data_IF_774228735095
#
_entry.id   IF_774228735095
#
_cell.length_a   1.000
_cell.length_b   1.000
_cell.length_c   1.000
_cell.angle_alpha   90.00
_cell.angle_beta   90.00
_cell.angle_gamma   90.00
#
_symmetry.space_group_name_H-M   'P 1'
#
loop_
_entity.id
_entity.type
_entity.pdbx_description
1 polymer ?
#
# COMPACT_ATOMS: atom_id res chain seq x y z
N UNK A 1 7.26 -5.17 9.50
CA UNK A 1 6.45 -4.69 8.57
C UNK A 1 5.51 -3.73 8.91
N UNK A 2 5.22 -2.73 7.80
CA UNK A 2 4.33 -1.56 7.92
C UNK A 2 2.75 -1.27 8.26
N UNK A 3 2.46 -2.01 7.22
CA UNK A 3 0.95 -2.03 6.88
C UNK A 3 0.75 -3.57 6.05
N UNK A 4 -0.40 -3.49 5.79
CA UNK A 4 -1.63 -4.23 4.75
C UNK A 4 -2.25 -3.08 4.04
N UNK A 5 -2.00 -3.21 2.62
CA UNK A 5 -3.22 -2.55 1.42
C UNK A 5 -4.31 -3.37 1.47
N UNK A 6 -5.36 -2.70 1.56
CA UNK A 6 -7.03 -3.04 1.56
C UNK A 6 -7.09 -2.23 0.80
N UNK A 7 -7.95 -2.94 -0.33
CA UNK A 7 -8.92 -2.36 -0.90
C UNK A 7 -10.11 -2.64 -1.00
N UNK A 8 -10.99 -1.10 -1.54
CA UNK A 8 -12.09 -0.49 -0.94
C UNK A 8 -13.09 0.56 -2.12
N UNK A 9 -14.22 -0.03 -2.02
CA UNK A 9 -14.77 1.53 -2.78
C UNK A 9 -15.50 2.23 -1.86
N UNK A 10 -15.57 2.25 -0.61
CA UNK A 10 -15.79 3.00 0.38
C UNK A 10 -14.75 3.31 1.61
N UNK A 11 -14.09 3.94 1.63
CA UNK A 11 -12.75 4.03 2.84
C UNK A 11 -14.03 4.72 4.46
N UNK A 12 -14.96 5.51 4.23
CA UNK A 12 -15.70 5.62 5.44
C UNK A 12 -16.56 3.99 5.68
N UNK A 13 -16.80 3.74 5.05
CA UNK A 13 -17.88 2.07 5.60
C UNK A 13 -16.45 1.06 5.60
N UNK A 14 -15.50 0.94 4.89
CA UNK A 14 -14.48 -0.54 5.74
C UNK A 14 -14.02 0.18 6.97
N UNK A 15 -13.55 2.05 7.29
CA UNK A 15 -13.11 2.72 8.59
C UNK A 15 -14.03 1.93 9.63
N UNK A 16 -14.99 1.61 9.73
CA UNK A 16 -16.42 1.56 10.38
C UNK A 16 -16.26 0.23 10.84
N UNK A 17 -15.95 -0.85 9.59
CA UNK A 17 -16.03 -2.18 9.81
C UNK A 17 -14.45 -2.58 10.88
N UNK A 18 -13.28 -1.64 10.74
CA UNK A 18 -12.32 -1.86 11.59
C UNK A 18 -12.49 -0.87 12.88
N UNK A 19 -13.58 -0.56 13.19
CA UNK A 19 -13.82 0.44 14.26
C UNK A 19 -13.25 -0.20 15.80
N UNK A 20 -13.62 -1.32 15.61
CA UNK A 20 -13.88 -2.34 16.93
C UNK A 20 -12.24 -2.55 17.63
N UNK A 21 -11.39 -2.45 16.23
CA UNK A 21 -9.67 -3.11 16.55
C UNK A 21 -8.49 -2.10 17.23
N UNK A 22 -9.72 -1.24 17.85
CA UNK A 22 -8.98 -0.15 18.68
C UNK A 22 -7.45 0.83 17.42
N UNK A 23 -7.95 1.08 16.03
CA UNK A 23 -7.30 1.59 15.35
C UNK A 23 -7.86 2.98 15.07
N UNK A 24 -6.66 3.59 15.02
CA UNK A 24 -6.94 5.45 15.26
C UNK A 24 -6.76 5.83 13.37
N UNK A 25 -8.06 6.27 12.89
CA UNK A 25 -8.22 6.74 11.52
C UNK A 25 -7.33 7.77 11.21
N UNK A 26 -6.63 7.92 10.29
CA UNK A 26 -6.20 9.36 9.73
C UNK A 26 -6.56 10.11 8.45
N UNK A 27 -6.08 11.17 8.25
CA UNK A 27 -7.03 11.55 7.02
C UNK A 27 -6.90 11.02 5.78
N UNK A 28 -7.73 11.37 5.11
CA UNK A 28 -7.53 10.58 3.46
C UNK A 28 -6.60 11.66 2.56
N UNK A 29 -5.93 10.79 2.00
CA UNK A 29 -4.74 11.46 1.18
C UNK A 29 -5.16 11.30 -0.15
N UNK A 30 -5.65 12.09 -1.27
CA UNK A 30 -6.07 11.85 -2.33
C UNK A 30 -4.53 11.81 -3.29
N UNK A 31 -4.35 10.75 -3.98
CA UNK A 31 -2.74 10.62 -4.34
C UNK A 31 -3.04 10.38 -6.07
N UNK A 32 -3.10 11.14 -6.92
CA UNK A 32 -3.40 11.48 -8.33
C UNK A 32 -2.24 10.69 -8.93
N UNK A 33 -1.19 10.75 -8.58
CA UNK A 33 0.03 9.84 -9.47
C UNK A 33 0.10 8.58 -9.36
N UNK A 34 -0.75 7.64 -8.17
CA UNK A 34 -0.78 6.00 -7.76
C UNK A 34 -2.45 6.08 -8.37
N UNK A 35 -3.30 7.11 -8.75
CA UNK A 35 -5.10 7.22 -8.74
C UNK A 35 -5.64 6.43 -7.59
N UNK A 36 -4.84 6.62 -6.84
CA UNK A 36 -5.86 6.16 -5.70
C UNK A 36 -5.99 6.80 -4.48
N UNK A 37 -7.28 6.93 -3.44
CA UNK A 37 -7.29 7.38 -1.98
C UNK A 37 -6.77 6.78 -0.87
N UNK A 38 -6.35 7.33 0.17
CA UNK A 38 -5.89 6.44 0.92
C UNK A 38 -6.11 6.87 2.30
N UNK A 39 -6.17 6.20 3.05
CA UNK A 39 -6.72 6.52 4.52
C UNK A 39 -5.88 5.17 5.66
N UNK A 40 -5.08 5.61 6.23
CA UNK A 40 -4.32 4.79 7.30
C UNK A 40 -5.34 4.67 8.43
N UNK A 41 -5.53 3.27 8.64
CA UNK A 41 -6.11 2.65 9.80
C UNK A 41 -4.94 2.84 11.05
N UNK A 42 -4.08 3.38 11.52
CA UNK A 42 -3.05 3.16 12.15
C UNK A 42 -3.29 2.45 13.87
N UNK A 43 -2.61 0.84 13.95
CA UNK A 43 -2.65 0.15 14.84
C UNK A 43 -1.20 0.27 15.84
N UNK A 44 -1.24 -0.28 16.86
CA UNK A 44 0.17 -0.31 17.81
C UNK A 44 1.14 -1.01 16.98
N UNK A 45 1.22 -2.08 16.54
CA UNK A 45 2.28 -2.43 15.79
C UNK A 45 1.98 -2.85 14.18
N UNK A 46 1.02 -2.56 13.57
CA UNK A 46 0.83 -2.79 12.31
C UNK A 46 -0.67 -1.97 12.03
N UNK A 47 -0.17 -1.24 10.67
CA UNK A 47 -1.45 -0.37 9.94
C UNK A 47 -2.14 -0.84 8.91
N UNK A 48 -3.40 -0.89 8.45
CA UNK A 48 -4.25 -1.05 7.07
C UNK A 48 -4.19 0.38 6.55
N UNK A 49 -3.61 -0.01 5.23
CA UNK A 49 -3.84 1.54 4.06
C UNK A 49 -5.30 1.04 3.61
N UNK A 50 -6.09 1.61 3.75
CA UNK A 50 -7.53 1.49 2.96
C UNK A 50 -7.17 2.03 1.60
N UNK A 51 -7.24 1.80 0.57
CA UNK A 51 -7.05 1.95 -0.94
C UNK A 51 -8.44 1.78 -1.85
N UNK A 52 -8.93 3.36 -2.20
CA UNK A 52 -10.08 3.44 -3.26
C UNK A 52 -9.30 3.97 -4.08
N UNK A 53 -9.66 2.73 -5.46
CA UNK A 53 -9.15 2.80 -6.93
C UNK A 53 -10.13 4.37 -7.17
N UNK A 54 -9.12 5.13 -8.33
CA UNK A 54 -9.79 6.21 -8.45
C UNK A 54 -10.39 5.78 -10.33
N UNK A 55 -11.68 6.20 -10.92
CA UNK A 55 -12.13 5.80 -11.90
C UNK A 55 -11.24 4.85 -13.36
N UNK A 56 -10.07 5.99 -13.26
CA UNK A 56 -8.63 5.19 -13.81
C UNK A 56 -7.84 4.26 -14.00
N UNK A 57 -8.16 4.06 -12.60
CA UNK A 57 -6.88 3.27 -12.32
C UNK A 57 -7.86 1.42 -12.47
N UNK A 58 -7.41 1.23 -13.76
CA UNK A 58 -8.06 0.00 -14.39
C UNK A 58 -7.23 -1.49 -13.65
N UNK A 59 -5.95 -1.28 -13.32
CA UNK A 59 -5.65 -2.40 -12.37
C UNK A 59 -5.94 -2.72 -10.59
N UNK A 60 -6.26 -1.80 -9.48
CA UNK A 60 -6.74 -2.22 -8.87
C UNK A 60 -7.87 -2.27 -8.80
N UNK A 61 -8.52 -1.90 -10.05
CA UNK A 61 -10.00 -2.49 -9.98
C UNK A 61 -10.23 -4.03 -10.33
N UNK A 62 -9.52 -3.64 -11.46
CA UNK A 62 -9.47 -5.26 -11.35
C UNK A 62 -9.14 -6.46 -10.28
N UNK A 63 -8.24 -6.43 -9.41
CA UNK A 63 -8.03 -6.84 -8.69
C UNK A 63 -8.86 -7.47 -8.22
N UNK A 64 -9.79 -5.92 -7.31
CA UNK A 64 -11.06 -5.79 -6.49
C UNK A 64 -11.95 -6.56 -6.62
N UNK A 65 -12.29 -6.67 -8.59
CA UNK A 65 -13.13 -7.16 -8.79
C UNK A 65 -12.49 -9.04 -8.97
N UNK A 66 -11.79 -9.43 -8.90
CA UNK A 66 -11.34 -10.56 -8.79
C UNK A 66 -11.28 -10.94 -7.03
N UNK A 67 -11.60 -10.46 -6.28
CA UNK A 67 -11.80 -10.83 -4.64
C UNK A 67 -10.42 -10.47 -4.17
N UNK A 68 -8.73 -9.91 -4.48
CA UNK A 68 -8.11 -9.63 -3.93
C UNK A 68 -7.88 -8.43 -3.14
N UNK A 69 -8.52 -8.30 -2.23
CA UNK A 69 -8.94 -7.03 -1.35
C UNK A 69 -7.56 -6.94 -0.47
N UNK A 70 -6.87 -7.43 0.05
CA UNK A 70 -5.53 -7.43 0.61
C UNK A 70 -4.82 -8.14 0.27
N UNK A 71 -4.14 -6.83 -1.02
CA UNK A 71 -3.40 -7.18 -2.12
C UNK A 71 -1.99 -6.96 -1.87
N UNK A 72 -1.65 -6.30 -1.23
CA UNK A 72 -0.40 -6.31 -0.86
C UNK A 72 -0.03 -5.80 1.13
N UNK A 73 1.20 -6.09 1.04
CA UNK A 73 2.21 -5.92 1.89
C UNK A 73 3.14 -4.78 1.85
N UNK A 74 3.34 -3.71 3.19
CA UNK A 74 4.59 -2.91 3.15
C UNK A 74 5.34 -2.99 3.91
N UNK A 75 7.13 -3.12 3.54
CA UNK A 75 7.91 -3.52 4.50
C UNK A 75 8.69 -2.10 4.47
N UNK A 76 8.94 -1.46 6.12
CA UNK A 76 10.12 -0.34 5.87
C UNK A 76 11.30 -1.20 5.86
N UNK A 77 12.27 -0.20 4.89
CA UNK A 77 13.54 -0.43 4.47
C UNK A 77 14.46 -0.12 5.23
N UNK A 78 15.27 -0.23 6.30
CA UNK A 78 16.89 0.77 6.03
C UNK A 78 18.11 0.81 5.35
N UNK A 79 17.67 0.03 4.09
CA UNK A 79 18.66 0.21 3.27
C UNK A 79 18.10 -0.13 2.02
N UNK A 80 17.24 1.16 1.37
CA UNK A 80 16.31 1.02 0.65
C UNK A 80 16.82 0.72 -0.51
N UNK A 81 18.00 0.63 -1.34
CA UNK A 81 18.49 0.48 -2.54
C UNK A 81 19.01 -1.20 -2.68
N UNK A 82 19.87 -1.41 -1.63
CA UNK A 82 20.14 -2.31 -1.30
C UNK A 82 19.18 -3.77 -1.40
N UNK A 83 18.14 -3.26 -0.89
CA UNK A 83 16.87 -4.43 -0.74
C UNK A 83 16.08 -3.67 -2.04
N UNK A 84 16.11 -3.04 -2.75
CA UNK A 84 15.36 -2.78 -3.76
C UNK A 84 15.89 -3.78 -5.26
N UNK A 85 17.40 -4.06 -4.95
CA UNK A 85 18.68 -4.53 -5.74
C UNK A 85 18.06 -6.37 -6.15
N UNK A 86 17.62 -7.09 -4.70
CA UNK A 86 17.66 -8.00 -4.14
C UNK A 86 16.51 -8.42 -4.71
N UNK A 87 15.29 -7.77 -4.59
CA UNK A 87 14.14 -7.97 -4.70
C UNK A 87 14.01 -8.01 -6.35
N UNK A 88 14.26 -7.39 -6.82
CA UNK A 88 14.14 -7.10 -8.44
C UNK A 88 14.58 -7.99 -8.76
N UNK A 89 15.70 -8.72 -8.43
CA UNK A 89 16.35 -9.70 -8.85
C UNK A 89 15.72 -11.08 -8.57
N UNK A 90 14.89 -11.16 -7.67
CA UNK A 90 13.72 -12.55 -7.57
C UNK A 90 12.44 -12.15 -8.13
N UNK A 91 11.81 -11.16 -7.82
CA UNK A 91 10.08 -10.88 -8.17
C UNK A 91 10.60 -9.70 -9.36
N UNK A 92 9.05 -9.74 -9.77
CA UNK A 92 9.11 -8.64 -11.40
C UNK A 92 9.04 -6.98 -10.38
N UNK A 93 9.38 -6.31 -10.96
CA UNK A 93 9.25 -5.10 -10.65
C UNK A 93 8.15 -4.05 -11.29
N UNK A 94 6.87 -4.42 -10.50
CA UNK A 94 6.08 -3.46 -11.11
C UNK A 94 6.25 -1.70 -10.77
N UNK A 95 7.04 -1.43 -10.31
CA UNK A 95 6.80 0.27 -9.79
C UNK A 95 8.37 0.28 -9.29
N UNK A 96 8.86 0.98 -10.21
CA UNK A 96 10.59 1.26 -9.82
C UNK A 96 10.85 2.61 -8.17
N UNK A 97 12.17 2.67 -7.43
CA UNK A 97 11.51 3.58 -6.56
C UNK A 97 11.54 4.74 -7.36
N UNK A 98 10.25 5.37 -6.47
CA UNK A 98 9.12 6.59 -6.56
C UNK A 98 9.01 7.04 -5.44
N UNK A 99 9.13 8.92 -5.25
CA UNK A 99 8.51 9.05 -3.87
C UNK A 99 6.77 8.93 -4.00
N UNK A 100 6.36 9.07 -2.56
CA UNK A 100 5.04 8.74 -2.08
C UNK A 100 4.60 9.79 -1.26
N UNK A 101 3.47 10.33 -1.66
CA UNK A 101 3.20 11.25 -0.55
C UNK A 101 2.47 10.77 0.25
N UNK A 102 2.26 9.47 0.23
CA UNK A 102 1.43 8.86 1.48
C UNK A 102 2.36 8.79 2.99
N UNK A 103 3.81 8.74 2.40
CA UNK A 103 4.88 8.41 3.33
C UNK A 103 5.88 9.89 3.56
N UNK A 104 5.45 10.66 3.58
CA UNK A 104 6.21 12.47 3.10
C UNK A 104 7.19 11.99 2.28
N UNK A 105 6.97 11.69 1.08
CA UNK A 105 7.95 12.00 -0.04
C UNK A 105 8.82 10.95 0.18
N UNK A 106 8.79 9.70 0.92
CA UNK A 106 10.07 8.99 0.76
C UNK A 106 9.99 7.76 -0.45
N UNK A 107 10.80 7.23 -0.88
CA UNK A 107 10.66 6.53 -1.57
C UNK A 107 10.14 5.34 -1.51
N UNK A 108 9.22 4.75 -2.45
CA UNK A 108 8.36 3.14 -2.17
C UNK A 108 8.87 2.41 -3.71
N UNK A 109 9.19 0.99 -3.72
CA UNK A 109 9.21 0.55 -4.68
C UNK A 109 8.03 -1.13 -4.59
N UNK A 110 7.19 -1.39 -6.00
CA UNK A 110 6.93 -2.71 -5.64
C UNK A 110 6.96 -3.59 -6.51
N UNK A 111 6.69 -5.05 -5.73
CA UNK A 111 7.16 -6.26 -6.96
C UNK A 111 6.08 -7.29 -6.55
N UNK A 112 5.89 -7.80 -7.73
CA UNK A 112 4.85 -8.66 -7.93
C UNK A 112 5.31 -10.36 -7.48
N UNK A 113 4.92 -10.93 -6.88
CA UNK A 113 5.28 -12.36 -6.44
C UNK A 113 4.49 -13.22 -7.81
N UNK A 114 4.87 -14.38 -8.35
CA UNK A 114 4.48 -15.80 -8.76
C UNK A 114 2.84 -15.62 -8.47
N UNK A 115 2.52 -15.84 -7.72
CA UNK A 115 1.12 -15.58 -6.81
C UNK A 115 0.54 -14.47 -6.92
N UNK A 116 0.78 -13.65 -7.81
CA UNK A 116 0.21 -12.27 -7.89
C UNK A 116 0.29 -11.23 -6.60
N UNK A 117 0.62 -11.53 -5.56
CA UNK A 117 1.15 -11.10 -4.18
C UNK A 117 2.01 -9.94 -4.28
N UNK A 118 1.47 -8.66 -3.76
CA UNK A 118 2.46 -7.56 -3.82
C UNK A 118 3.11 -7.20 -2.87
N UNK A 119 4.35 -6.97 -3.25
CA UNK A 119 5.33 -6.58 -2.13
C UNK A 119 5.98 -5.25 -1.98
N UNK A 120 5.54 -4.08 -1.06
CA UNK A 120 6.31 -2.79 -1.01
C UNK A 120 7.13 -2.74 -0.28
N UNK A 121 8.38 -2.26 -0.60
CA UNK A 121 8.99 -1.40 0.56
C UNK A 121 8.98 0.28 0.72
N UNK A 122 9.29 0.21 1.61
CA UNK A 122 9.56 1.76 1.86
C UNK A 122 10.29 2.08 2.78
N UNK A 123 11.05 3.20 2.16
CA UNK A 123 12.45 3.97 2.59
C UNK A 123 12.30 4.76 3.78
N UNK A 124 13.09 3.89 5.09
CA UNK A 124 13.02 4.44 6.39
C UNK A 124 14.31 4.98 6.58
N UNK A 125 13.91 6.27 6.54
CA UNK A 125 15.35 7.21 7.64
C UNK A 125 14.74 7.66 8.83
N UNK A 126 15.40 7.39 9.38
CA UNK A 126 15.60 8.10 10.94
C UNK A 126 15.82 9.15 11.08
#
# INVERSE_FOLDING_TARGET
MHHIGYLTDNIHKSSKDFSYLNLKRGKIIRDKKFKIDICFLDGKNLSIELIKPHKNNYGLKKLKKKGSIAYHIGFKSNNFFRDYKKLSKKFKTIIRPTKAIAFNNKRVAFFKKKDEFIIEIIENWN
#
